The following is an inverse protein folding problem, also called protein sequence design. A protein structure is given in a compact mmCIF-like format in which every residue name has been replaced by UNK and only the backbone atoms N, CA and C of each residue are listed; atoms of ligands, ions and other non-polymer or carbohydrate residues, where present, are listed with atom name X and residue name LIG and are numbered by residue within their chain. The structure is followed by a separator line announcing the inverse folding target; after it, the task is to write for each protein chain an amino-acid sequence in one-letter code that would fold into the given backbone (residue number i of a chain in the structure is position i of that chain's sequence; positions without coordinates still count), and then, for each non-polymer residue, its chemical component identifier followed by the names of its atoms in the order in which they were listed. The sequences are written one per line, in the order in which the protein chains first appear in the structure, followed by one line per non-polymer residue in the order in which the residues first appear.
data_IF_211043344649
#
_entry.id   IF_211043344649
#
_cell.length_a   1.000
_cell.length_b   1.000
_cell.length_c   1.000
_cell.angle_alpha   90.00
_cell.angle_beta   90.00
_cell.angle_gamma   90.00
#
_symmetry.space_group_name_H-M   'P 1'
#
loop_
_entity.id
_entity.type
_entity.pdbx_description
1 polymer ?
#
# COMPACT_ATOMS: atom_id res chain seq x y z
N UNK A 1 0.20 -19.42 -17.12
CA UNK A 1 0.80 -17.98 -16.78
C UNK A 1 0.02 -17.75 -15.44
N UNK A 2 1.48 -17.62 -14.65
CA UNK A 2 0.91 -17.15 -13.54
C UNK A 2 0.19 -15.46 -13.23
N UNK A 3 -0.67 -15.41 -12.21
CA UNK A 3 -0.80 -13.77 -12.14
C UNK A 3 -0.24 -13.68 -10.94
N UNK A 4 0.72 -12.26 -10.62
CA UNK A 4 1.01 -11.84 -9.58
C UNK A 4 -0.32 -11.36 -8.46
N UNK A 5 -0.50 -12.09 -7.40
CA UNK A 5 -1.18 -11.33 -6.78
C UNK A 5 -0.32 -11.21 -5.37
N UNK A 6 1.18 -11.24 -5.11
CA UNK A 6 1.65 -10.37 -3.98
C UNK A 6 3.08 -9.67 -4.73
N UNK A 7 3.20 -8.06 -3.74
CA UNK A 7 3.89 -7.40 -4.52
C UNK A 7 4.41 -6.77 -3.37
N UNK A 8 5.71 -6.76 -3.39
CA UNK A 8 6.74 -6.46 -2.84
C UNK A 8 6.69 -4.60 -2.69
N UNK A 9 7.23 -4.10 -1.18
CA UNK A 9 7.11 -2.78 -1.44
C UNK A 9 8.26 -2.65 -0.48
N UNK A 10 8.89 -1.22 -0.35
CA UNK A 10 9.91 -0.63 0.63
C UNK A 10 8.99 0.69 0.60
N UNK A 11 8.49 0.86 2.23
CA UNK A 11 8.77 2.12 2.74
C UNK A 11 9.21 3.32 2.61
N UNK A 12 9.23 4.61 2.15
CA UNK A 12 9.55 5.61 2.52
C UNK A 12 10.24 5.82 3.52
N UNK A 13 10.24 5.29 4.93
CA UNK A 13 10.73 5.58 5.73
C UNK A 13 10.42 4.95 6.63
N UNK A 14 9.13 4.14 6.83
CA UNK A 14 8.95 2.75 7.69
C UNK A 14 8.69 2.85 9.04
N UNK A 15 8.38 1.83 9.24
CA UNK A 15 7.91 1.99 10.99
C UNK A 15 8.44 1.19 11.97
N UNK A 16 8.40 2.25 13.09
CA UNK A 16 9.15 1.72 13.85
C UNK A 16 8.55 0.73 15.15
N UNK A 17 9.00 -0.21 15.57
CA UNK A 17 8.01 -1.00 16.67
C UNK A 17 8.72 -0.25 17.90
N UNK A 18 8.16 -1.14 19.15
CA UNK A 18 7.93 -0.26 20.34
C UNK A 18 9.41 -1.09 21.11
N UNK A 19 10.16 -1.72 20.21
CA UNK A 19 11.41 -2.12 20.51
C UNK A 19 12.69 -1.40 19.76
N UNK A 20 12.08 -0.42 18.96
CA UNK A 20 12.83 0.62 18.40
C UNK A 20 13.52 -0.50 16.99
N UNK A 21 13.09 -1.42 16.34
CA UNK A 21 13.44 -1.51 15.33
C UNK A 21 12.28 -1.08 14.15
N UNK A 22 13.34 -0.84 13.01
CA UNK A 22 12.91 -0.34 11.94
C UNK A 22 12.53 -1.36 10.97
N UNK A 23 11.17 -1.12 10.05
CA UNK A 23 10.50 -2.09 9.09
C UNK A 23 10.08 -1.21 8.22
N UNK A 24 11.04 -1.88 7.27
CA UNK A 24 10.28 -1.57 5.75
C UNK A 24 9.68 -2.07 4.50
N UNK A 25 10.77 -2.86 4.68
CA UNK A 25 10.04 -4.03 3.70
C UNK A 25 8.61 -5.05 3.65
N UNK A 26 8.26 -4.77 2.85
CA UNK A 26 6.47 -5.79 3.01
C UNK A 26 6.68 -5.90 2.04
N UNK A 27 4.65 -6.49 2.01
CA UNK A 27 4.04 -7.17 0.78
C UNK A 27 3.12 -7.04 0.51
N UNK A 28 2.15 -6.51 0.26
CA UNK A 28 0.97 -6.13 -0.49
C UNK A 28 0.52 -7.21 -1.35
N UNK A 29 -0.90 -7.64 -1.02
CA UNK A 29 -1.91 -8.30 -2.34
C UNK A 29 -2.89 -7.83 -3.07
N UNK A 30 -3.19 -8.51 -3.76
CA UNK A 30 -4.32 -8.16 -4.55
C UNK A 30 -5.70 -7.88 -3.75
N UNK A 31 -6.09 -6.75 -3.54
CA UNK A 31 -7.31 -6.72 -3.16
C UNK A 31 -8.79 -7.54 -3.46
N UNK A 32 -9.37 -8.08 -3.12
CA UNK A 32 -11.15 -8.81 -3.60
C UNK A 32 -12.12 -7.70 -3.05
N UNK A 33 -13.26 -7.71 -4.16
CA UNK A 33 -14.20 -6.93 -3.62
C UNK A 33 -14.45 -6.93 -2.18
N UNK A 34 -14.63 -8.28 -1.34
CA UNK A 34 -14.92 -8.50 -0.12
C UNK A 34 -13.90 -7.16 0.92
N UNK A 35 -12.52 -7.50 0.23
CA UNK A 35 -11.62 -6.25 0.99
C UNK A 35 -12.37 -4.93 1.13
N UNK A 36 -12.90 -4.51 0.22
CA UNK A 36 -13.43 -3.31 0.08
C UNK A 36 -15.06 -2.92 0.75
N UNK A 37 -15.73 -3.86 0.65
CA UNK A 37 -17.13 -4.01 1.21
C UNK A 37 -16.94 -4.08 2.55
N UNK A 38 -16.54 -5.26 3.16
CA UNK A 38 -16.68 -5.77 4.54
C UNK A 38 -16.38 -4.57 5.13
N UNK A 39 -14.95 -3.55 5.34
CA UNK A 39 -14.91 -2.91 6.07
C UNK A 39 -15.89 -2.02 6.16
N UNK A 40 -17.00 -1.55 5.30
CA UNK A 40 -17.89 -0.85 5.41
C UNK A 40 -18.93 -1.08 6.85
N UNK A 41 -19.25 -2.34 6.72
CA UNK A 41 -19.58 -2.90 8.02
C UNK A 41 -19.09 -2.58 9.56
N UNK A 42 -17.83 -1.79 9.70
CA UNK A 42 -17.02 -1.43 10.47
C UNK A 42 -17.43 -0.48 11.24
N UNK A 43 -17.60 -0.76 12.53
CA UNK A 43 -18.28 0.27 13.26
C UNK A 43 -17.09 1.81 13.37
N UNK A 44 -15.94 1.32 13.08
CA UNK A 44 -14.91 2.70 13.33
C UNK A 44 -15.20 3.86 11.64
N UNK A 45 -15.78 3.09 10.78
CA UNK A 45 -15.83 3.71 9.25
C UNK A 45 -17.06 4.01 9.06
N UNK A 46 -17.91 3.44 10.15
CA UNK A 46 -19.25 4.13 10.09
C UNK A 46 -19.32 5.32 10.60
N UNK A 47 -18.95 5.41 11.73
CA UNK A 47 -18.26 6.97 12.23
C UNK A 47 -17.26 7.60 11.72
N UNK A 48 -16.26 7.29 10.73
CA UNK A 48 -15.07 7.82 10.39
C UNK A 48 -15.00 7.64 8.62
N UNK A 49 -15.78 7.55 7.95
CA UNK A 49 -15.39 7.08 6.55
C UNK A 49 -14.15 7.05 6.28
N UNK A 50 -13.60 7.73 6.58
CA UNK A 50 -12.01 8.06 6.21
C UNK A 50 -10.91 6.71 6.80
N UNK A 51 -11.77 6.30 7.91
CA UNK A 51 -11.10 5.24 8.13
C UNK A 51 -10.83 3.95 7.24
N UNK A 52 -11.64 3.74 6.32
CA UNK A 52 -11.94 2.71 5.50
C UNK A 52 -10.28 2.71 4.95
N UNK A 53 -9.68 3.28 4.61
CA UNK A 53 -8.16 3.03 4.11
C UNK A 53 -7.46 2.26 5.02
N UNK A 54 -7.51 2.83 6.47
CA UNK A 54 -6.28 2.53 7.14
C UNK A 54 -7.04 0.83 7.43
N UNK A 55 -8.18 0.39 7.44
CA UNK A 55 -8.95 -0.80 7.58
C UNK A 55 -8.55 -1.76 6.14
N UNK A 56 -8.68 -1.32 5.48
CA UNK A 56 -8.48 -1.71 3.97
C UNK A 56 -6.76 -1.99 3.71
N UNK A 57 -6.01 -1.27 4.08
CA UNK A 57 -4.70 -1.44 4.16
C UNK A 57 -4.38 -2.79 5.14
N UNK A 58 -4.50 -2.33 5.85
CA UNK A 58 -4.53 -3.33 7.18
C UNK A 58 -5.00 -5.20 6.87
N UNK A 59 -5.75 -4.97 5.98
CA UNK A 59 -6.48 -6.25 5.14
C UNK A 59 -4.95 -7.13 3.82
N UNK A 60 -4.93 -6.02 3.20
CA UNK A 60 -4.00 -6.08 1.93
C UNK A 60 -2.69 -6.22 2.60
N UNK A 61 -1.88 -5.45 3.07
CA UNK A 61 -0.66 -5.67 3.78
C UNK A 61 -0.11 -7.02 4.56
N UNK A 62 0.14 -7.73 3.91
CA UNK A 62 0.28 -9.62 4.44
C UNK A 62 1.42 -9.70 4.96
N UNK A 63 2.63 -8.72 4.97
CA UNK A 63 3.42 -8.69 5.87
C UNK A 63 4.30 -7.14 5.94
N UNK A 64 5.00 -6.92 6.86
CA UNK A 64 6.17 -5.69 7.04
C UNK A 64 6.61 -6.13 8.73
N UNK A 65 7.89 -6.08 7.60
CA UNK A 65 9.56 -6.42 8.04
C UNK A 65 9.22 -8.45 9.27
N UNK A 66 9.67 -7.85 10.14
CA UNK A 66 9.50 -9.19 10.79
C UNK A 66 8.23 -9.22 12.48
N UNK A 67 7.33 -8.08 11.46
CA UNK A 67 5.71 -8.35 12.52
C UNK A 67 5.04 -9.45 12.37
N UNK A 68 4.58 -10.05 13.24
CA UNK A 68 3.94 -11.49 12.82
C UNK A 68 2.51 -10.83 12.61
N UNK A 69 2.23 -9.77 12.17
CA UNK A 69 0.75 -9.27 12.23
C UNK A 69 0.74 -7.76 11.53
N UNK A 70 -0.12 -7.42 10.80
CA UNK A 70 -0.38 -6.08 10.52
C UNK A 70 -1.40 -5.45 10.80
N UNK A 71 -2.30 -4.88 11.56
CA UNK A 71 -3.76 -4.10 12.08
C UNK A 71 -3.78 -2.56 11.80
N UNK A 72 -4.92 -2.31 11.80
CA UNK A 72 -5.43 -1.23 11.90
C UNK A 72 -4.61 -0.36 12.36
N UNK A 73 -4.05 -0.36 14.02
CA UNK A 73 -3.48 0.36 14.58
C UNK A 73 -1.84 0.97 14.19
N UNK A 74 -1.58 -0.81 13.43
CA UNK A 74 -0.54 -0.28 13.41
C UNK A 74 -0.37 1.07 11.93
N UNK A 75 -1.56 0.51 10.88
CA UNK A 75 -1.51 1.61 9.72
C UNK A 75 -1.32 3.43 10.28
N UNK A 76 -2.51 2.82 11.21
CA UNK A 76 -2.45 4.43 11.62
C UNK A 76 -1.19 5.12 12.60
N UNK A 77 -0.25 4.44 12.93
CA UNK A 77 0.94 5.08 13.54
C UNK A 77 1.98 5.35 12.41
N UNK A 78 1.89 4.79 11.07
CA UNK A 78 2.50 5.05 10.14
C UNK A 78 2.71 6.83 9.77
N UNK A 79 4.45 6.84 9.23
CA UNK A 79 4.07 8.07 8.68
C UNK A 79 3.41 8.10 8.10
N UNK A 80 3.04 9.78 7.44
CA UNK A 80 1.87 10.77 6.61
C UNK A 80 2.02 9.76 5.30
N UNK A 81 3.77 9.94 4.59
CA UNK A 81 4.26 9.74 3.82
C UNK A 81 4.23 8.35 3.35
N UNK A 82 4.24 7.38 4.42
CA UNK A 82 4.28 5.46 4.27
C UNK A 82 2.70 5.21 3.59
N UNK A 83 1.65 6.19 4.58
CA UNK A 83 0.69 5.55 4.51
C UNK A 83 0.06 6.15 3.14
N UNK A 84 0.49 7.40 2.45
CA UNK A 84 0.15 7.49 0.82
C UNK A 84 0.86 6.84 0.14
N UNK A 85 1.59 6.53 0.64
CA UNK A 85 2.76 5.44 -0.42
C UNK A 85 1.83 4.05 -0.63
N UNK A 86 1.48 3.96 0.70
CA UNK A 86 0.61 2.09 0.62
C UNK A 86 -0.53 2.67 -0.37
N UNK A 87 -0.90 3.60 0.07
CA UNK A 87 -2.87 4.07 -0.71
C UNK A 87 -2.09 3.80 -2.43
N UNK A 88 -1.48 5.12 -2.52
CA UNK A 88 -0.68 5.14 -4.37
C UNK A 88 -0.31 3.47 -5.00
N UNK A 89 0.28 2.84 -3.70
CA UNK A 89 0.45 1.61 -4.02
C UNK A 89 -0.58 0.46 -4.85
N UNK A 90 -2.19 0.42 -3.96
CA UNK A 90 -2.87 -0.24 -3.86
C UNK A 90 -3.78 -0.03 -4.97
N UNK A 91 -3.66 1.46 -5.28
CA UNK A 91 -4.45 2.16 -6.33
C UNK A 91 -3.58 1.78 -8.00
N UNK A 92 -1.76 1.63 -8.20
CA UNK A 92 -1.22 0.80 -8.94
C UNK A 92 -1.64 -0.49 -9.00
N UNK A 93 -1.39 -1.30 -8.24
CA UNK A 93 -1.40 -2.80 -8.38
C UNK A 93 -3.20 -3.41 -8.49
N UNK A 94 -4.00 -2.65 -8.16
CA UNK A 94 -5.75 -3.13 -8.15
C UNK A 94 -6.22 -2.58 -9.87
N UNK A 95 -5.48 -1.32 -9.87
CA UNK A 95 -6.01 -1.04 -11.08
C UNK A 95 -5.52 -1.34 -12.34
N UNK A 96 -4.37 -1.50 -12.40
CA UNK A 96 -3.35 -1.87 -13.63
C UNK A 96 -3.03 -3.08 -13.23
N UNK A 97 -3.15 -3.76 -11.96
CA UNK A 97 -2.32 -5.26 -12.20
C UNK A 97 -0.89 -5.28 -11.76
N UNK A 98 -0.22 -3.89 -12.24
CA UNK A 98 0.97 -3.75 -11.63
C UNK A 98 1.74 -2.66 -10.91
N UNK A 99 2.68 -2.71 -10.50
CA UNK A 99 3.09 -1.52 -9.74
C UNK A 99 4.23 -0.17 -11.09
N UNK A 100 3.39 -0.25 -12.26
CA UNK A 100 3.83 0.36 -13.08
C UNK A 100 3.40 1.88 -13.53
N UNK A 101 3.90 2.69 -14.04
CA UNK A 101 3.24 4.08 -14.78
C UNK A 101 3.51 3.97 -16.07
N UNK A 102 2.76 4.74 -16.65
CA UNK A 102 2.60 5.23 -18.00
C UNK A 102 3.54 6.62 -18.27
N UNK A 103 4.35 6.72 -18.82
CA UNK A 103 5.41 8.18 -18.75
C UNK A 103 5.01 8.71 -20.24
N UNK A 104 4.71 9.49 -20.51
CA UNK A 104 4.95 10.31 -21.91
C UNK A 104 5.98 11.07 -22.15
N UNK A 105 7.06 10.44 -23.25
CA UNK A 105 8.14 11.84 -23.26
C UNK A 105 7.91 12.88 -23.69
N UNK A 106 8.22 13.92 -23.61
CA UNK A 106 7.86 15.21 -24.04
C UNK A 106 8.72 15.62 -25.17
N UNK A 107 9.91 15.27 -25.09
CA UNK A 107 10.36 15.56 -26.86
C UNK A 107 9.87 13.99 -28.31
N UNK A 108 9.32 13.26 -27.67
CA UNK A 108 9.29 12.21 -28.98
C UNK A 108 7.45 11.60 -28.63
N UNK A 109 6.98 12.52 -27.71
CA UNK A 109 5.74 11.98 -27.54
C UNK A 109 5.51 10.29 -27.62
N UNK A 110 6.27 9.58 -26.99
CA UNK A 110 6.22 8.25 -27.17
C UNK A 110 5.53 8.18 -25.69
N UNK A 111 5.14 6.94 -25.29
CA UNK A 111 4.35 6.67 -24.00
C UNK A 111 5.36 5.43 -23.97
N UNK A 112 5.86 4.92 -22.41
CA UNK A 112 6.39 3.92 -22.21
C UNK A 112 6.37 3.85 -20.87
N UNK A 113 6.41 2.56 -20.15
CA UNK A 113 6.06 2.25 -18.13
C UNK A 113 7.16 2.21 -17.53
N UNK A 114 7.42 2.85 -16.29
CA UNK A 114 8.35 2.68 -15.40
C UNK A 114 7.51 2.16 -14.33
N UNK A 115 8.79 1.35 -13.52
CA UNK A 115 8.04 0.84 -12.23
C UNK A 115 8.31 2.25 -11.58
N UNK A 116 7.07 2.21 -10.69
CA UNK A 116 6.88 3.39 -9.53
C UNK A 116 7.75 2.80 -8.56
N UNK A 117 8.67 4.03 -8.18
CA UNK A 117 9.59 3.83 -7.18
C UNK A 117 9.06 4.39 -5.92
N UNK A 118 9.35 4.41 -4.45
CA UNK A 118 8.81 4.65 -3.48
C UNK A 118 9.23 6.54 -3.17
N UNK A 119 8.54 7.32 -3.26
CA UNK A 119 8.47 8.35 -2.91
C UNK A 119 9.51 8.84 -2.09
N UNK A 120 9.30 8.36 -1.45
CA UNK A 120 10.17 8.86 -0.63
C UNK A 120 11.92 9.64 -0.70
N UNK A 121 11.93 9.85 -1.62
CA UNK A 121 13.31 10.47 -2.42
C UNK A 121 12.78 11.70 -2.61
N UNK A 122 13.31 11.78 -2.34
CA UNK A 122 13.38 13.15 -2.36
C UNK A 122 14.07 13.57 -2.08
#
# INVERSE_FOLDING_TARGET
MSLQTDFPFTLPRGYVDSEGRLHKEGTMRLATAKDEVAPLQDHRVKNNPGYLAVILLARVVTRLGDLPQVYPQLIEDLPVADFAYLQALYRRINEHGHNRMSVTCPACEKTFEVEAEPLGEP
#
